data_IF_817274860642
#
_entry.id   IF_817274860642
#
_cell.length_a   1.000
_cell.length_b   1.000
_cell.length_c   1.000
_cell.angle_alpha   90.00
_cell.angle_beta   90.00
_cell.angle_gamma   90.00
#
_symmetry.space_group_name_H-M   'P 1'
#
loop_
_entity.id
_entity.type
_entity.pdbx_description
1 polymer ?
#
# COMPACT_ATOMS: atom_id res chain seq x y z
N UNK A 1 36.77 72.41 -61.13
CA UNK A 1 37.95 73.11 -60.76
C UNK A 1 38.42 72.73 -59.11
N UNK A 2 39.35 72.21 -58.34
CA UNK A 2 39.96 72.05 -57.11
C UNK A 2 38.97 71.70 -55.63
N UNK A 3 39.33 71.12 -54.65
CA UNK A 3 40.76 70.21 -54.59
C UNK A 3 40.43 69.49 -53.55
N UNK A 4 41.07 68.32 -53.26
CA UNK A 4 41.50 67.21 -52.30
C UNK A 4 41.37 68.01 -50.78
N UNK A 5 40.49 66.84 -50.15
CA UNK A 5 41.46 66.56 -48.82
C UNK A 5 41.10 64.95 -48.38
N UNK A 6 41.77 64.18 -48.17
CA UNK A 6 41.81 63.03 -47.47
C UNK A 6 41.82 63.32 -45.96
N UNK A 7 40.44 62.51 -44.97
CA UNK A 7 41.54 62.57 -43.53
C UNK A 7 40.94 61.20 -43.12
N UNK A 8 41.56 60.25 -42.72
CA UNK A 8 42.01 58.79 -42.32
C UNK A 8 41.01 59.00 -40.84
N UNK A 9 40.29 58.70 -40.43
CA UNK A 9 39.32 58.12 -39.47
C UNK A 9 39.69 56.86 -38.85
N UNK A 10 40.75 56.26 -37.62
CA UNK A 10 40.74 54.95 -37.58
C UNK A 10 39.35 54.50 -37.19
N UNK A 11 39.47 52.93 -37.10
CA UNK A 11 38.38 52.08 -36.65
C UNK A 11 38.61 51.95 -35.44
N UNK A 12 37.04 51.89 -34.94
CA UNK A 12 36.82 51.53 -33.14
C UNK A 12 36.08 50.50 -33.38
N UNK A 13 36.13 49.24 -33.98
CA UNK A 13 35.20 48.21 -33.46
C UNK A 13 35.16 47.67 -32.39
N UNK A 14 33.97 48.17 -31.46
CA UNK A 14 33.36 47.69 -30.54
C UNK A 14 33.02 46.19 -30.84
N UNK A 15 33.64 45.17 -30.47
CA UNK A 15 33.14 43.81 -30.24
C UNK A 15 32.23 43.83 -28.97
N UNK A 16 31.26 43.90 -28.32
CA UNK A 16 30.69 43.46 -27.81
C UNK A 16 30.59 42.17 -27.41
N UNK A 17 31.73 41.49 -26.93
CA UNK A 17 31.66 40.33 -26.25
C UNK A 17 30.11 39.99 -25.38
N UNK A 18 28.95 39.06 -26.50
CA UNK A 18 28.13 38.75 -25.31
C UNK A 18 28.84 37.34 -24.53
N UNK A 19 28.74 37.82 -23.15
CA UNK A 19 29.22 36.42 -22.77
C UNK A 19 28.23 35.71 -22.38
N UNK A 20 28.12 34.67 -23.28
CA UNK A 20 27.14 33.30 -22.75
C UNK A 20 26.41 33.49 -20.91
N UNK A 21 25.83 34.27 -20.79
CA UNK A 21 24.89 33.90 -19.35
C UNK A 21 24.68 32.14 -19.43
N UNK A 22 25.44 31.66 -18.28
CA UNK A 22 25.10 30.84 -18.10
C UNK A 22 24.19 30.76 -17.15
N UNK A 23 22.95 30.21 -17.89
CA UNK A 23 21.73 29.95 -16.89
C UNK A 23 22.35 28.56 -16.01
N UNK A 24 22.59 29.03 -14.78
CA UNK A 24 22.81 28.14 -13.69
C UNK A 24 21.24 27.91 -13.41
N UNK A 25 21.02 26.90 -14.26
CA UNK A 25 19.87 26.07 -13.74
C UNK A 25 20.12 25.77 -11.84
N UNK A 26 19.59 26.86 -11.02
CA UNK A 26 19.70 26.57 -9.58
C UNK A 26 18.75 25.29 -10.03
N UNK A 27 19.35 24.01 -9.77
CA UNK A 27 18.57 23.24 -9.69
C UNK A 27 17.46 23.00 -8.46
N UNK A 28 15.83 23.43 -8.86
CA UNK A 28 14.80 23.59 -8.15
C UNK A 28 15.25 22.61 -6.67
N UNK A 29 15.26 23.12 -5.16
CA UNK A 29 15.70 22.62 -4.45
C UNK A 29 14.29 21.67 -3.62
N UNK A 30 14.32 20.55 -4.60
CA UNK A 30 13.04 19.75 -3.97
C UNK A 30 13.31 19.35 -3.12
N UNK A 31 12.38 18.96 -1.51
CA UNK A 31 10.66 19.64 -2.25
C UNK A 31 10.62 21.50 -2.13
N UNK A 32 10.58 22.06 -2.85
CA UNK A 32 9.73 23.42 -2.89
C UNK A 32 8.34 23.94 -2.71
N UNK A 33 7.31 22.72 -2.79
CA UNK A 33 6.01 22.70 -2.59
C UNK A 33 6.06 21.41 -1.69
N UNK A 34 3.94 21.03 -1.65
CA UNK A 34 3.78 20.15 -0.93
C UNK A 34 3.71 18.59 -1.45
N UNK A 35 3.98 17.71 -1.01
CA UNK A 35 4.32 16.08 -1.64
C UNK A 35 3.13 15.74 -1.57
N UNK A 36 2.34 15.17 -2.42
CA UNK A 36 0.77 14.78 -2.23
C UNK A 36 1.63 12.77 -1.83
N UNK A 37 0.88 11.92 -1.05
CA UNK A 37 0.88 10.60 -0.93
C UNK A 37 -0.58 10.37 -1.25
N UNK A 38 -1.25 9.19 -2.35
CA UNK A 38 -2.12 8.70 -2.05
C UNK A 38 -2.41 7.32 -1.85
N UNK A 39 -3.43 7.54 -0.96
CA UNK A 39 -3.70 5.69 -0.37
C UNK A 39 -4.87 5.11 -0.76
N UNK A 40 -5.09 3.56 -1.30
CA UNK A 40 -5.77 3.07 -1.87
C UNK A 40 -6.71 2.42 -1.02
N UNK A 41 -7.09 3.01 -0.07
CA UNK A 41 -7.88 2.64 1.46
C UNK A 41 -8.49 3.86 2.04
N UNK A 42 -9.65 3.69 2.67
CA UNK A 42 -10.87 4.41 3.29
C UNK A 42 -10.07 4.96 4.19
N UNK A 43 -10.18 6.77 4.29
CA UNK A 43 -9.69 7.13 5.67
C UNK A 43 -9.71 6.34 7.07
N UNK A 44 -8.86 6.77 8.03
CA UNK A 44 -9.16 6.34 9.48
C UNK A 44 -8.73 4.92 9.66
N UNK A 45 -8.29 4.07 8.30
CA UNK A 45 -8.04 2.47 8.36
C UNK A 45 -6.81 2.23 8.48
N UNK A 46 -6.22 1.31 8.74
CA UNK A 46 -4.77 0.56 8.98
C UNK A 46 -3.66 0.94 8.30
N UNK A 47 -3.96 1.30 7.33
CA UNK A 47 -3.08 2.37 6.02
C UNK A 47 -3.41 3.53 6.61
N UNK A 48 -4.16 4.72 6.58
CA UNK A 48 -4.69 5.65 6.10
C UNK A 48 -3.99 6.32 7.56
N UNK A 49 -4.19 5.76 9.02
CA UNK A 49 -3.81 6.36 10.22
C UNK A 49 -2.28 6.11 10.15
N UNK A 50 -1.61 5.34 10.14
CA UNK A 50 -0.13 5.24 9.93
C UNK A 50 0.49 6.67 8.89
N UNK A 51 0.08 6.26 7.69
CA UNK A 51 0.64 7.15 6.93
C UNK A 51 0.04 8.75 7.28
N UNK A 52 -0.72 9.03 7.94
CA UNK A 52 -0.90 10.18 8.40
C UNK A 52 0.53 10.91 9.69
N UNK A 53 0.16 9.86 10.03
CA UNK A 53 1.66 9.91 10.99
C UNK A 53 2.81 10.66 10.70
N UNK A 54 3.14 9.12 9.61
CA UNK A 54 4.70 9.35 8.64
C UNK A 54 4.76 10.51 8.19
N UNK A 55 3.36 11.09 7.47
CA UNK A 55 3.64 12.24 6.58
C UNK A 55 3.89 13.72 7.40
N UNK A 56 3.51 13.44 8.66
CA UNK A 56 3.42 14.63 9.49
C UNK A 56 4.94 14.93 10.09
N UNK A 57 5.52 13.52 10.37
CA UNK A 57 6.99 13.48 10.45
C UNK A 57 8.06 13.72 9.11
N UNK A 58 7.83 13.48 7.95
CA UNK A 58 8.52 14.10 6.93
C UNK A 58 8.21 15.24 6.78
N UNK A 59 6.87 15.76 7.17
CA UNK A 59 6.93 17.53 6.92
C UNK A 59 7.63 18.34 7.34
N UNK A 60 7.78 17.90 8.88
CA UNK A 60 8.53 18.32 9.85
C UNK A 60 10.13 18.41 9.42
N UNK A 61 10.38 17.23 8.39
CA UNK A 61 11.88 17.31 8.20
C UNK A 61 12.16 17.66 7.20
N UNK A 62 11.21 17.75 6.03
CA UNK A 62 11.70 18.24 4.69
C UNK A 62 11.30 19.97 4.58
N UNK A 63 10.81 20.29 5.54
CA UNK A 63 9.80 21.95 4.96
C UNK A 63 8.98 22.29 4.47
N UNK A 64 8.26 20.96 3.66
CA UNK A 64 7.16 20.74 3.12
C UNK A 64 6.11 19.94 3.19
N UNK A 65 4.83 20.89 3.49
CA UNK A 65 3.28 19.51 3.78
C UNK A 65 3.71 18.44 2.69
N UNK A 66 3.19 17.53 3.48
CA UNK A 66 2.51 16.08 2.91
C UNK A 66 1.45 15.87 3.40
N UNK A 67 0.92 15.76 2.05
CA UNK A 67 -0.27 15.70 1.48
C UNK A 67 -0.82 14.24 1.80
N UNK A 68 -2.13 13.76 2.80
CA UNK A 68 -2.69 11.92 2.21
C UNK A 68 -3.91 12.83 1.56
N UNK A 69 -4.17 12.18 0.17
CA UNK A 69 -5.56 11.81 -0.87
C UNK A 69 -5.48 10.35 -0.87
N UNK A 70 -6.78 10.18 -0.24
CA UNK A 70 -7.28 8.63 0.21
C UNK A 70 -8.09 8.79 -1.50
N UNK A 71 -7.63 7.20 -2.41
CA UNK A 71 -8.60 7.32 -3.79
C UNK A 71 -8.95 5.44 -3.92
N UNK A 72 -9.79 5.39 -3.43
CA UNK A 72 -10.20 4.07 -2.41
C UNK A 72 -10.54 3.20 -3.72
N UNK A 73 -10.69 2.02 -3.54
CA UNK A 73 -11.82 0.71 -4.33
C UNK A 73 -10.74 -0.06 -4.86
N UNK A 74 -10.47 -0.98 -5.55
CA UNK A 74 -10.00 -2.00 -6.95
C UNK A 74 -9.33 -2.72 -5.99
N UNK A 75 -9.23 -2.88 -4.57
CA UNK A 75 -8.49 -3.61 -3.75
C UNK A 75 -7.14 -2.85 -3.20
N UNK A 76 -7.24 -1.48 -3.20
CA UNK A 76 -5.94 -0.37 -2.99
C UNK A 76 -5.52 -0.31 -4.41
N UNK A 77 -5.35 -0.45 -5.31
CA UNK A 77 -4.82 -0.41 -6.58
C UNK A 77 -4.32 1.06 -7.51
N UNK A 78 -5.39 1.59 -6.97
CA UNK A 78 -5.97 2.69 -7.56
C UNK A 78 -4.44 3.69 -7.20
N UNK A 79 -4.06 3.96 -6.33
CA UNK A 79 -2.72 4.88 -6.19
C UNK A 79 -1.48 4.31 -7.21
N UNK A 80 -0.93 3.22 -7.61
CA UNK A 80 -0.42 2.67 -8.41
C UNK A 80 -0.77 2.91 -10.20
N UNK A 81 -1.96 2.90 -10.49
CA UNK A 81 -2.78 2.99 -11.64
C UNK A 81 -2.68 4.59 -11.88
N UNK A 82 -2.64 5.54 -10.96
CA UNK A 82 -2.99 7.33 -11.35
C UNK A 82 -1.40 7.63 -11.13
N UNK A 83 -0.28 6.81 -10.66
CA UNK A 83 0.54 7.17 -11.15
C UNK A 83 1.16 7.02 -12.77
N UNK A 84 0.92 6.22 -13.13
CA UNK A 84 1.05 6.06 -14.58
C UNK A 84 0.86 7.58 -15.33
N UNK A 85 0.10 7.95 -14.77
CA UNK A 85 -0.21 9.49 -15.53
C UNK A 85 0.14 10.71 -14.80
N UNK A 86 1.09 10.44 -13.94
CA UNK A 86 1.92 11.31 -13.06
C UNK A 86 3.24 11.90 -13.20
N UNK A 87 3.66 13.04 -12.98
CA UNK A 87 4.93 13.65 -13.87
C UNK A 87 6.05 13.11 -12.88
N UNK A 88 6.97 12.41 -13.41
CA UNK A 88 8.26 11.67 -12.45
C UNK A 88 8.98 13.19 -11.28
N UNK A 89 8.33 14.03 -11.01
CA UNK A 89 9.06 14.90 -10.60
C UNK A 89 9.12 14.50 -8.86
N UNK A 90 8.95 13.79 -8.43
CA UNK A 90 8.48 13.58 -6.91
C UNK A 90 7.81 14.24 -5.86
N UNK A 91 6.64 15.09 -6.49
CA UNK A 91 5.69 15.09 -5.78
C UNK A 91 4.14 14.49 -5.70
N UNK A 92 4.02 13.60 -6.38
CA UNK A 92 3.17 12.98 -6.30
C UNK A 92 3.48 11.00 -5.89
N UNK A 93 2.97 10.66 -4.80
CA UNK A 93 3.69 9.14 -4.48
C UNK A 93 2.50 8.35 -4.25
N UNK A 94 2.53 7.06 -4.08
CA UNK A 94 1.19 6.50 -4.13
C UNK A 94 1.88 5.30 -3.03
N UNK A 95 0.84 4.65 -2.25
CA UNK A 95 0.94 3.26 -1.95
C UNK A 95 0.79 2.04 -2.03
N UNK A 96 1.27 1.63 -1.89
CA UNK A 96 1.13 -0.32 -3.02
C UNK A 96 1.47 -1.60 -1.99
N UNK A 97 0.85 -2.16 -2.41
CA UNK A 97 0.61 -3.32 -1.29
C UNK A 97 0.41 -4.74 -2.22
N UNK A 98 0.21 -5.63 -1.75
CA UNK A 98 0.06 -6.95 -2.48
C UNK A 98 -0.76 -6.94 -4.01
N UNK A 99 -2.08 -6.36 -3.44
CA UNK A 99 -2.65 -6.32 -4.76
C UNK A 99 -2.51 -5.39 -5.96
N UNK A 100 -1.89 -4.84 -6.18
CA UNK A 100 -0.81 -4.19 -7.27
C UNK A 100 -0.14 -5.13 -8.15
N UNK A 101 0.38 -6.22 -7.61
CA UNK A 101 0.97 -7.13 -8.38
C UNK A 101 -0.04 -8.52 -8.85
N UNK A 102 -0.70 -8.12 -8.56
CA UNK A 102 -2.33 -9.52 -9.34
C UNK A 102 -2.72 -8.63 -10.51
N UNK A 103 -2.48 -7.27 -10.73
CA UNK A 103 -3.45 -6.56 -11.56
C UNK A 103 -3.18 -6.89 -13.19
N UNK A 104 -1.73 -7.13 -13.35
CA UNK A 104 -1.53 -7.69 -14.31
C UNK A 104 -2.35 -8.92 -15.13
N UNK A 105 -2.94 -10.01 -13.86
CA UNK A 105 -3.35 -10.86 -14.13
C UNK A 105 -5.05 -10.41 -14.07
N UNK A 106 -5.27 -9.77 -13.73
CA UNK A 106 -6.84 -9.42 -13.11
C UNK A 106 -7.73 -8.75 -13.63
N UNK A 107 -6.72 -7.60 -14.32
CA UNK A 107 -8.01 -6.54 -15.06
C UNK A 107 -7.16 -5.86 -16.27
N UNK A 108 -6.37 -6.83 -16.96
CA UNK A 108 -5.71 -6.27 -18.12
C UNK A 108 -4.74 -5.18 -18.30
N UNK A 109 -3.16 -5.22 -17.91
CA UNK A 109 -2.53 -3.61 -17.65
C UNK A 109 -1.74 -3.66 -19.02
N UNK A 110 -1.19 -2.80 -19.55
CA UNK A 110 -0.32 -2.41 -20.11
C UNK A 110 0.85 -1.02 -19.84
N UNK A 111 1.23 -1.76 -18.77
CA UNK A 111 2.09 -1.15 -17.48
C UNK A 111 2.43 -2.50 -16.84
N UNK A 112 3.77 -2.40 -16.53
CA UNK A 112 4.21 -3.48 -15.57
C UNK A 112 4.60 -2.69 -14.53
N UNK A 113 3.98 -3.72 -13.11
CA UNK A 113 4.15 -3.01 -11.78
C UNK A 113 5.35 -2.96 -11.43
N UNK A 114 6.61 -3.66 -11.26
CA UNK A 114 7.62 -4.18 -11.05
C UNK A 114 8.84 -3.09 -11.88
N UNK A 115 8.16 -2.73 -13.19
CA UNK A 115 8.86 -2.20 -14.19
C UNK A 115 8.78 -0.73 -13.70
N UNK A 116 7.22 -0.38 -14.00
CA UNK A 116 7.05 0.95 -14.54
C UNK A 116 6.63 1.85 -13.54
N UNK A 117 7.33 1.68 -12.76
CA UNK A 117 7.53 2.53 -11.00
C UNK A 117 8.68 3.17 -10.49
N UNK A 118 9.20 3.71 -9.93
CA UNK A 118 9.79 3.69 -8.94
C UNK A 118 9.71 4.04 -7.26
N UNK A 119 10.80 2.52 -7.15
CA UNK A 119 10.41 2.20 -5.83
C UNK A 119 10.84 2.92 -4.88
N UNK A 120 9.86 3.27 -3.57
CA UNK A 120 11.03 4.82 -2.54
C UNK A 120 11.37 4.04 -1.65
N UNK A 121 10.44 3.18 -0.95
CA UNK A 121 10.37 2.52 0.84
C UNK A 121 9.16 1.44 0.79
N UNK A 122 9.84 0.39 1.49
CA UNK A 122 9.16 -0.69 2.16
C UNK A 122 8.89 -0.54 3.50
N UNK A 123 7.46 -0.25 4.42
CA UNK A 123 6.97 0.84 5.41
C UNK A 123 6.29 -0.55 5.97
N UNK A 124 6.11 -1.81 5.84
CA UNK A 124 5.49 -2.49 7.41
C UNK A 124 4.93 -3.47 6.53
N UNK A 125 3.84 -4.58 7.44
CA UNK A 125 3.39 -5.55 6.39
C UNK A 125 1.73 -5.87 7.48
N UNK A 126 1.04 -5.80 6.53
CA UNK A 126 -0.45 -5.86 7.49
C UNK A 126 -0.46 -7.30 8.19
N UNK A 127 -1.12 -6.99 9.45
CA UNK A 127 -1.54 -8.28 10.08
C UNK A 127 -3.32 -8.51 9.48
N UNK A 128 -3.78 -9.75 9.54
CA UNK A 128 -4.37 -10.02 9.16
C UNK A 128 -5.32 -11.28 10.56
N UNK A 129 -6.72 -11.27 10.27
CA UNK A 129 -7.47 -12.76 10.72
C UNK A 129 -9.52 -12.48 10.08
N UNK A 130 -9.92 -13.37 11.19
CA UNK A 130 -10.94 -13.94 10.96
C UNK A 130 -11.92 -12.84 12.23
N UNK A 131 -12.91 -12.26 11.89
CA UNK A 131 -13.42 -11.87 12.89
C UNK A 131 -14.96 -12.51 12.49
N UNK A 132 -16.06 -12.81 14.14
CA UNK A 132 -17.32 -12.26 13.91
C UNK A 132 -17.82 -11.38 15.02
N UNK A 133 -19.55 -11.36 15.11
CA UNK A 133 -19.82 -10.94 16.28
C UNK A 133 -19.73 -11.09 17.07
N UNK A 134 -19.81 -10.55 18.49
CA UNK A 134 -19.29 -11.13 19.28
C UNK A 134 -20.94 -12.06 20.14
N UNK A 135 -21.99 -11.76 19.61
CA UNK A 135 -23.16 -12.61 19.67
C UNK A 135 -23.66 -13.97 18.92
N UNK A 136 -22.18 -13.80 17.88
CA UNK A 136 -22.32 -15.03 16.71
C UNK A 136 -22.52 -16.50 17.91
N UNK A 137 -23.10 -17.48 17.22
CA UNK A 137 -23.26 -18.52 17.67
C UNK A 137 -21.20 -19.18 17.60
N UNK A 138 -20.68 -18.49 16.63
CA UNK A 138 -19.54 -19.39 16.32
C UNK A 138 -18.82 -18.25 16.91
N UNK A 139 -18.04 -19.37 18.23
CA UNK A 139 -16.60 -19.38 18.95
C UNK A 139 -15.40 -19.54 18.59
N UNK A 140 -15.25 -20.11 17.94
CA UNK A 140 -13.99 -20.68 17.60
C UNK A 140 -13.44 -20.77 16.27
N UNK A 141 -12.17 -20.62 15.84
CA UNK A 141 -12.00 -21.17 14.34
C UNK A 141 -12.75 -22.62 13.74
N UNK A 142 -12.78 -23.59 14.95
CA UNK A 142 -12.81 -24.84 14.59
C UNK A 142 -14.96 -24.28 14.91
N UNK A 143 -15.61 -23.66 15.47
CA UNK A 143 -16.88 -23.90 15.38
C UNK A 143 -16.86 -22.98 14.21
N UNK A 144 -16.20 -21.95 13.37
CA UNK A 144 -16.33 -21.81 12.21
C UNK A 144 -16.26 -22.84 11.06
N UNK A 145 -15.40 -23.75 10.67
CA UNK A 145 -15.02 -24.62 10.09
C UNK A 145 -16.23 -25.77 10.44
N UNK A 146 -16.51 -25.98 11.14
CA UNK A 146 -17.85 -26.98 11.55
C UNK A 146 -19.15 -26.44 10.81
N UNK A 147 -19.50 -25.19 11.15
CA UNK A 147 -20.18 -24.52 10.57
C UNK A 147 -20.65 -24.78 9.12
N UNK A 148 -19.25 -24.29 8.56
CA UNK A 148 -19.37 -24.06 7.05
C UNK A 148 -19.53 -25.91 6.11
N UNK A 149 -19.39 -27.02 6.89
CA UNK A 149 -18.70 -28.07 6.91
C UNK A 149 -20.46 -28.79 7.13
N UNK A 150 -21.03 -28.31 7.91
CA UNK A 150 -22.14 -28.82 8.27
C UNK A 150 -23.48 -28.04 6.68
N UNK A 151 -23.07 -26.98 6.64
CA UNK A 151 -23.72 -26.50 5.46
C UNK A 151 -23.03 -25.64 4.31
N UNK A 152 -22.51 -26.21 3.61
CA UNK A 152 -21.84 -26.06 2.44
C UNK A 152 -22.39 -25.10 1.52
N UNK A 153 -21.15 -23.57 1.86
CA UNK A 153 -21.45 -22.20 1.06
C UNK A 153 -22.88 -21.63 1.97
N UNK A 154 -22.99 -21.72 2.87
CA UNK A 154 -24.12 -20.89 3.42
C UNK A 154 -23.84 -20.37 4.51
N UNK A 155 -22.16 -20.32 5.05
CA UNK A 155 -21.62 -19.67 5.88
C UNK A 155 -20.71 -18.39 5.05
N UNK A 156 -21.11 -17.28 5.56
CA UNK A 156 -21.14 -15.99 4.52
C UNK A 156 -19.59 -15.22 5.45
N UNK A 157 -18.53 -14.59 4.22
CA UNK A 157 -18.16 -13.66 5.05
C UNK A 157 -17.86 -12.48 3.97
N UNK A 158 -17.39 -11.55 4.55
CA UNK A 158 -16.53 -10.39 3.84
C UNK A 158 -15.26 -10.00 3.97
N UNK A 159 -14.91 -9.25 3.08
CA UNK A 159 -13.70 -8.32 2.44
C UNK A 159 -13.68 -7.33 2.27
N UNK A 160 -12.75 -6.68 1.58
CA UNK A 160 -12.20 -5.02 0.75
C UNK A 160 -12.47 -5.62 -1.32
N UNK A 161 -13.12 -7.05 -1.46
CA UNK A 161 -13.37 -6.90 -2.76
C UNK A 161 -12.68 -8.56 -3.21
N UNK A 162 -12.90 -9.10 -4.10
CA UNK A 162 -12.69 -9.58 -5.51
C UNK A 162 -11.50 -10.05 -5.74
N UNK A 163 -10.33 -10.79 -5.43
CA UNK A 163 -9.18 -10.76 -5.62
C UNK A 163 -8.05 -9.58 -4.89
N UNK A 164 -8.94 -9.48 -3.35
CA UNK A 164 -8.02 -8.53 -2.19
C UNK A 164 -7.35 -9.90 -2.07
N UNK A 165 -6.33 -9.72 -1.12
CA UNK A 165 -5.58 -10.40 -0.52
C UNK A 165 -6.70 -11.39 0.47
N UNK A 166 -7.27 -11.06 0.82
CA UNK A 166 -8.41 -11.27 2.15
C UNK A 166 -9.09 -12.15 1.61
N UNK A 167 -9.91 -12.17 0.29
CA UNK A 167 -10.53 -12.97 -0.46
C UNK A 167 -9.75 -14.01 -0.75
N UNK A 168 -7.96 -14.43 -1.45
CA UNK A 168 -7.37 -15.23 -1.67
C UNK A 168 -7.09 -15.86 -1.26
N UNK A 169 -6.69 -15.22 0.23
CA UNK A 169 -6.46 -15.93 1.39
C UNK A 169 -7.47 -16.68 1.49
N UNK A 170 -8.85 -16.61 1.73
CA UNK A 170 -10.00 -17.24 2.36
C UNK A 170 -10.27 -18.66 1.39
N UNK A 171 -9.81 -18.46 0.62
CA UNK A 171 -9.96 -19.50 -0.76
C UNK A 171 -8.76 -20.85 -0.47
N UNK A 172 -7.64 -20.23 -0.15
CA UNK A 172 -6.93 -20.85 -0.08
C UNK A 172 -7.13 -21.74 1.20
N UNK A 173 -7.73 -20.55 2.27
CA UNK A 173 -7.87 -21.56 3.57
C UNK A 173 -8.90 -22.53 3.23
N UNK A 174 -10.09 -22.25 2.36
CA UNK A 174 -11.48 -23.30 2.45
C UNK A 174 -10.87 -24.23 1.33
N UNK A 175 -10.34 -24.50 0.54
CA UNK A 175 -9.72 -25.65 0.11
C UNK A 175 -8.82 -26.46 1.09
N UNK A 176 -7.81 -25.82 1.90
CA UNK A 176 -6.90 -26.91 3.02
C UNK A 176 -8.16 -27.39 3.93
N UNK A 177 -8.65 -26.49 4.51
CA UNK A 177 -9.99 -26.75 5.61
C UNK A 177 -10.91 -27.90 4.56
N UNK A 178 -11.04 -27.78 3.28
CA UNK A 178 -11.94 -28.44 2.82
C UNK A 178 -13.48 -28.10 3.47
N UNK A 179 -13.62 -26.76 2.69
CA UNK A 179 -14.98 -25.96 3.72
C UNK A 179 -15.35 -24.93 2.21
N UNK A 180 -16.85 -24.55 2.14
CA UNK A 180 -16.89 -23.72 1.09
C UNK A 180 -18.20 -22.53 1.87
N UNK A 181 -17.44 -21.43 1.29
CA UNK A 181 -17.99 -20.30 2.01
C UNK A 181 -18.86 -19.10 1.03
N UNK A 182 -19.54 -18.77 1.44
CA UNK A 182 -19.87 -17.21 0.40
C UNK A 182 -19.45 -16.05 0.74
N UNK A 183 -18.74 -15.59 -0.79
CA UNK A 183 -17.83 -14.36 -0.28
C UNK A 183 -19.15 -13.27 -0.82
N UNK A 184 -18.69 -12.09 0.34
CA UNK A 184 -19.75 -10.99 0.02
C UNK A 184 -18.87 -9.87 -0.40
N UNK A 185 -18.07 -9.39 -1.40
CA UNK A 185 -17.28 -8.14 -1.72
C UNK A 185 -18.44 -6.89 -0.97
N UNK A 186 -16.83 -6.08 -0.22
CA UNK A 186 -17.37 -4.68 0.01
C UNK A 186 -16.19 -3.69 -0.70
N UNK A 187 -16.50 -2.10 -0.54
CA UNK A 187 -15.33 -1.18 -1.34
C UNK A 187 -14.35 -1.18 -0.11
N UNK A 188 -14.44 -1.76 1.09
CA UNK A 188 -13.29 -1.38 2.12
C UNK A 188 -13.70 -1.92 3.78
N UNK A 189 -12.69 -2.06 4.14
CA UNK A 189 -12.98 -2.50 5.71
C UNK A 189 -13.92 -1.67 6.57
N UNK A 190 -13.72 -1.04 6.71
CA UNK A 190 -15.83 0.13 6.93
C UNK A 190 -16.63 -0.33 7.08
N UNK A 191 -16.76 -1.15 5.57
CA UNK A 191 -18.37 -1.53 4.95
C UNK A 191 -17.92 -2.98 5.74
N UNK A 192 -17.47 -3.54 5.59
CA UNK A 192 -17.28 -5.47 5.74
C UNK A 192 -17.73 -5.52 7.10
N UNK A 193 -16.90 -4.85 7.93
CA UNK A 193 -17.02 -4.50 9.70
C UNK A 193 -18.94 -3.94 9.79
N UNK A 194 -19.33 -2.85 9.49
CA UNK A 194 -20.36 -2.66 9.59
C UNK A 194 -21.12 -3.99 9.12
N UNK A 195 -21.38 -4.51 8.00
CA UNK A 195 -21.84 -5.97 7.90
C UNK A 195 -21.64 -6.48 9.10
N UNK A 196 -20.54 -7.53 9.41
CA UNK A 196 -20.82 -7.99 10.39
C UNK A 196 -21.27 -7.76 11.77
N UNK A 197 -21.38 -6.28 11.93
CA UNK A 197 -22.09 -5.63 12.92
C UNK A 197 -23.29 -5.33 12.95
N UNK A 198 -23.95 -5.35 11.88
CA UNK A 198 -25.39 -4.89 11.79
C UNK A 198 -26.41 -6.86 11.31
N UNK A 199 -25.41 -7.75 11.08
CA UNK A 199 -25.53 -9.12 11.29
C UNK A 199 -26.15 -9.38 9.85
N UNK A 200 -25.41 -8.53 8.93
CA UNK A 200 -25.66 -8.92 7.44
C UNK A 200 -24.76 -10.05 6.93
N UNK A 201 -23.88 -10.53 7.58
CA UNK A 201 -22.57 -11.48 7.19
C UNK A 201 -22.25 -11.95 8.79
N UNK A 202 -21.83 -13.59 8.18
CA UNK A 202 -21.82 -13.91 9.58
C UNK A 202 -19.92 -13.81 10.21
N UNK A 203 -18.96 -13.48 9.13
CA UNK A 203 -17.71 -13.04 9.46
C UNK A 203 -17.25 -12.29 8.34
N UNK A 204 -15.84 -11.42 8.94
CA UNK A 204 -15.09 -11.08 7.92
C UNK A 204 -13.79 -11.61 8.04
N UNK A 205 -13.29 -11.40 6.86
CA UNK A 205 -11.74 -11.50 7.07
C UNK A 205 -10.91 -10.77 6.15
N UNK A 206 -10.20 -9.89 7.59
CA UNK A 206 -10.21 -8.24 7.28
C UNK A 206 -8.30 -8.20 8.17
N UNK A 207 -8.19 -7.25 7.58
CA UNK A 207 -6.59 -6.49 8.50
C UNK A 207 -7.22 -6.16 9.35
N UNK A 208 -6.24 -6.49 10.60
CA UNK A 208 -6.32 -5.67 12.09
C UNK A 208 -7.30 -4.18 12.17
N UNK A 209 -7.82 -3.83 11.65
CA UNK A 209 -8.81 -2.26 11.54
C UNK A 209 -9.81 -2.89 12.71
N UNK A 210 -10.05 -4.32 12.30
CA UNK A 210 -11.48 -5.12 13.32
C UNK A 210 -10.80 -4.51 15.17
N UNK A 211 -9.69 -4.85 15.10
CA UNK A 211 -8.96 -4.31 16.40
C UNK A 211 -9.75 -3.29 17.53
N UNK A 212 -10.28 -2.61 17.31
CA UNK A 212 -10.89 -1.95 18.16
C UNK A 212 -11.88 -2.38 18.57
N UNK A 213 -12.63 -3.41 17.57
CA UNK A 213 -14.16 -3.85 17.74
C UNK A 213 -14.12 -4.84 18.84
N UNK A 214 -12.92 -5.92 18.27
CA UNK A 214 -12.22 -6.86 19.34
C UNK A 214 -12.00 -6.06 20.92
N UNK A 215 -11.77 -5.76 20.96
CA UNK A 215 -10.82 -4.86 22.22
C UNK A 215 -12.29 -4.32 22.88
N UNK A 216 -12.86 -3.80 22.42
CA UNK A 216 -14.44 -3.29 22.93
C UNK A 216 -15.77 -4.62 23.61
N UNK A 217 -15.15 -5.62 23.06
CA UNK A 217 -15.67 -6.72 22.99
C UNK A 217 -17.27 -7.35 22.22
N UNK A 218 -17.19 -5.91 20.68
CA UNK A 218 -18.26 -5.77 19.78
C UNK A 218 -18.01 -6.95 18.89
N UNK A 219 -16.81 -7.64 18.91
CA UNK A 219 -16.42 -8.51 17.73
C UNK A 219 -15.47 -9.47 18.30
N UNK A 220 -14.89 -11.02 18.02
CA UNK A 220 -14.16 -11.83 18.62
C UNK A 220 -13.68 -12.01 17.12
N UNK A 221 -12.07 -12.09 17.42
CA UNK A 221 -11.36 -12.98 16.58
C UNK A 221 -11.33 -14.71 16.90
N UNK A 222 -11.15 -14.75 15.64
CA UNK A 222 -10.78 -16.35 15.32
C UNK A 222 -10.01 -17.24 15.21
N UNK A 223 -9.20 -16.34 14.43
CA UNK A 223 -7.73 -16.46 13.81
C UNK A 223 -7.32 -15.62 13.54
N UNK A 224 -5.47 -15.37 13.65
CA UNK A 224 -4.88 -14.56 12.65
C UNK A 224 -3.66 -15.55 11.44
N UNK A 225 -3.55 -14.46 10.98
CA UNK A 225 -2.93 -15.29 9.75
C UNK A 225 -1.23 -14.99 9.61
N UNK A 226 -0.68 -14.30 10.73
CA UNK A 226 0.75 -13.94 11.03
C UNK A 226 1.04 -15.16 11.38
N UNK A 227 3.05 -15.58 11.57
CA UNK A 227 3.57 -16.86 11.34
C UNK A 227 3.58 -17.15 13.01
N UNK A 228 3.56 -15.54 13.82
CA UNK A 228 3.54 -15.64 15.32
C UNK A 228 1.91 -14.83 15.70
N UNK A 229 1.52 -15.38 16.91
CA UNK A 229 0.14 -14.83 17.63
C UNK A 229 0.32 -12.86 17.62
N UNK A 230 -0.22 -12.44 17.20
CA UNK A 230 -0.28 -11.03 17.48
C UNK A 230 -0.63 -10.13 19.19
N UNK A 231 0.56 -9.92 18.92
CA UNK A 231 0.83 -8.92 20.81
C UNK A 231 -0.04 -8.54 21.56
N UNK A 232 -1.01 -8.04 20.99
CA UNK A 232 -2.19 -7.19 21.04
C UNK A 232 -3.31 -8.54 21.41
N UNK A 233 -3.37 -10.12 20.86
CA UNK A 233 -4.47 -10.66 21.08
C UNK A 233 -3.81 -12.32 20.93
N UNK A 234 -3.13 -12.06 22.10
CA UNK A 234 -2.25 -13.39 22.74
C UNK A 234 -2.65 -14.48 22.94
N UNK A 235 -4.22 -14.56 22.91
CA UNK A 235 -5.48 -15.70 22.78
C UNK A 235 -6.27 -16.69 21.62
N UNK A 236 -5.66 -15.70 20.63
CA UNK A 236 -6.42 -15.36 19.68
C UNK A 236 -4.81 -16.57 18.76
N UNK A 237 -5.64 -17.61 17.95
CA UNK A 237 -4.76 -18.77 17.81
C UNK A 237 -3.75 -18.49 16.05
N UNK A 238 -3.01 -18.42 15.78
CA UNK A 238 -2.78 -18.29 14.47
C UNK A 238 -3.00 -19.46 13.23
N UNK A 239 -3.24 -19.24 12.08
CA UNK A 239 -3.60 -20.61 10.79
C UNK A 239 -3.10 -21.66 11.17
N UNK A 240 -1.48 -21.69 11.61
CA UNK A 240 -0.61 -22.94 11.66
C UNK A 240 -0.89 -23.67 13.00
N UNK A 241 -1.70 -23.22 14.07
CA UNK A 241 -1.84 -23.70 15.48
C UNK A 241 -3.30 -24.34 15.20
N UNK A 242 -4.14 -23.54 14.14
CA UNK A 242 -5.13 -24.51 14.01
C UNK A 242 -5.35 -25.35 13.03
N UNK A 243 -4.02 -25.86 12.62
CA UNK A 243 -3.55 -26.85 11.54
C UNK A 243 -3.84 -26.91 10.03
N UNK A 244 -4.11 -25.48 9.97
CA UNK A 244 -3.80 -25.07 8.11
C UNK A 244 -2.09 -24.42 8.46
N UNK A 245 -1.30 -24.91 7.38
CA UNK A 245 -0.17 -25.12 7.37
C UNK A 245 0.44 -23.60 6.09
N UNK A 246 -0.18 -22.07 6.87
CA UNK A 246 0.15 -21.26 6.28
C UNK A 246 0.47 -19.76 7.03
N UNK A 247 0.77 -19.17 6.81
CA UNK A 247 0.81 -17.72 7.24
C UNK A 247 0.55 -16.71 5.54
N UNK A 248 -0.15 -15.38 5.95
CA UNK A 248 -0.01 -14.44 5.17
C UNK A 248 0.22 -12.85 6.05
N UNK A 249 0.83 -12.39 5.37
CA UNK A 249 0.82 -10.74 5.55
C UNK A 249 1.16 -10.14 4.30
N UNK A 250 1.09 -8.89 4.00
CA UNK A 250 0.95 -8.27 3.16
C UNK A 250 1.55 -6.86 3.22
N UNK A 251 2.71 -6.73 2.43
CA UNK A 251 3.69 -5.70 2.73
C UNK A 251 3.26 -4.60 2.04
N UNK A 252 3.63 -3.11 2.53
CA UNK A 252 2.78 -1.96 1.91
C UNK A 252 4.45 -0.85 1.81
N UNK A 253 4.40 -0.37 1.00
CA UNK A 253 5.39 0.81 0.49
C UNK A 253 5.10 1.91 -0.12
N UNK A 254 6.05 2.49 -0.01
CA UNK A 254 5.59 4.38 -1.14
C UNK A 254 6.35 3.58 -2.67
N UNK A 255 5.62 4.01 -3.59
CA UNK A 255 6.53 4.19 -5.16
C UNK A 255 6.03 5.59 -5.61
N UNK A 256 7.20 5.84 -6.64
CA UNK A 256 6.39 6.86 -7.28
C UNK A 256 6.33 6.95 -8.46
N UNK A 257 6.50 7.80 -9.27
CA UNK A 257 6.30 7.78 -11.06
C UNK A 257 7.32 6.88 -11.72
N UNK A 258 6.80 5.91 -12.88
CA UNK A 258 8.52 5.79 -13.59
C UNK A 258 9.25 6.82 -13.72
N UNK A 259 10.83 6.89 -13.91
CA UNK A 259 12.21 7.73 -14.67
C UNK A 259 11.92 8.91 -13.19
N UNK A 260 11.16 9.18 -12.41
CA UNK A 260 11.77 10.01 -11.07
C UNK A 260 13.02 9.81 -10.82
N UNK A 261 13.60 10.77 -10.61
CA UNK A 261 15.31 11.01 -10.58
C UNK A 261 15.62 10.46 -9.32
N UNK A 262 16.88 9.26 -9.60
CA UNK A 262 17.31 8.48 -8.63
C UNK A 262 17.95 9.63 -7.07
N UNK A 263 18.01 10.49 -7.04
CA UNK A 263 18.52 11.60 -6.14
C UNK A 263 17.07 11.80 -5.46
N UNK A 264 16.46 12.19 -6.48
CA UNK A 264 14.62 12.47 -5.41
C UNK A 264 14.30 11.43 -4.93
N UNK A 265 14.33 10.14 -5.48
CA UNK A 265 13.88 9.06 -4.72
C UNK A 265 14.63 8.22 -3.60
N UNK A 266 16.55 9.04 -3.71
CA UNK A 266 17.04 8.78 -2.72
C UNK A 266 16.83 9.71 -1.08
N UNK A 267 16.39 10.68 -1.32
CA UNK A 267 15.96 12.23 -0.65
C UNK A 267 14.73 11.91 0.24
N UNK A 268 13.62 11.49 -0.89
CA UNK A 268 12.17 11.07 -0.28
C UNK A 268 12.54 9.90 0.73
N UNK A 269 13.29 8.38 0.32
CA UNK A 269 13.78 7.28 1.12
C UNK A 269 14.40 7.99 2.04
N UNK A 270 15.35 8.32 2.47
CA UNK A 270 15.78 8.84 3.49
C UNK A 270 14.86 9.84 5.16
N UNK A 271 14.45 10.63 4.10
CA UNK A 271 13.04 11.06 4.64
C UNK A 271 12.27 10.35 5.29
N UNK A 272 11.61 9.43 4.56
CA UNK A 272 10.78 8.70 5.48
C UNK A 272 11.06 7.07 6.04
N UNK A 273 12.51 7.10 5.93
CA UNK A 273 13.40 6.01 6.64
C UNK A 273 13.55 6.78 7.77
N UNK A 274 13.77 7.96 8.40
CA UNK A 274 13.67 8.63 9.51
C UNK A 274 13.01 8.75 10.16
N UNK A 275 11.39 9.02 9.43
CA UNK A 275 10.24 8.81 10.21
C UNK A 275 9.97 7.68 10.69
N UNK A 276 10.40 6.47 9.85
CA UNK A 276 9.69 5.62 10.28
C UNK A 276 10.86 5.25 11.90
N UNK A 277 11.98 5.62 12.23
CA UNK A 277 12.61 5.22 13.03
C UNK A 277 11.98 6.00 14.56
N UNK A 278 11.20 6.63 14.19
CA UNK A 278 10.29 7.54 15.41
C UNK A 278 9.71 6.44 16.22
N UNK A 279 9.52 6.86 17.40
CA UNK A 279 8.46 6.04 18.20
C UNK A 279 7.11 6.29 17.79
N UNK A 280 6.96 7.56 17.47
CA UNK A 280 5.01 7.52 16.79
C UNK A 280 4.87 7.13 15.67
N UNK A 281 5.48 6.76 14.96
CA UNK A 281 5.30 5.67 13.62
C UNK A 281 4.72 4.52 14.16
N UNK A 282 5.67 3.84 15.02
CA UNK A 282 5.54 2.43 15.43
C UNK A 282 4.51 2.52 16.82
N UNK A 283 3.98 3.36 16.90
CA UNK A 283 2.70 3.30 18.22
C UNK A 283 1.69 3.08 16.81
N UNK A 284 1.70 4.19 16.06
CA UNK A 284 0.69 4.24 15.21
C UNK A 284 0.20 2.63 14.33
N UNK A 285 1.49 2.23 13.92
CA UNK A 285 1.39 0.59 13.72
C UNK A 285 0.68 -0.05 14.54
N UNK A 286 1.38 0.01 15.83
CA UNK A 286 0.60 -0.79 16.64
C UNK A 286 -0.28 -1.00 17.14
N UNK A 287 -1.45 0.11 16.88
CA UNK A 287 -2.73 0.50 17.62
C UNK A 287 -3.38 -0.36 16.22
N UNK A 288 -2.89 -1.45 15.50
CA UNK A 288 -3.70 -2.25 14.40
C UNK A 288 -2.61 -3.51 14.53
N UNK A 289 -1.76 -3.67 15.58
CA UNK A 289 -0.75 -5.06 15.40
C UNK A 289 0.21 -5.32 14.20
N UNK A 290 0.57 -3.94 13.54
CA UNK A 290 1.82 -3.67 12.97
C UNK A 290 3.06 -3.76 13.40
N UNK A 291 3.84 -3.89 12.32
CA UNK A 291 5.33 -3.86 12.78
C UNK A 291 5.89 -3.45 11.97
N UNK A 292 6.83 -2.39 12.04
CA UNK A 292 8.06 -1.82 10.97
C UNK A 292 8.82 -2.72 10.26
N UNK A 293 8.51 -2.72 8.80
CA UNK A 293 9.50 -3.97 8.02
C UNK A 293 10.03 -3.08 7.02
N UNK A 294 11.00 -2.38 7.36
CA UNK A 294 11.92 -1.13 6.31
C UNK A 294 12.81 -2.47 5.37
N UNK A 295 12.48 -1.77 4.21
CA UNK A 295 12.98 -2.27 2.61
C UNK A 295 13.82 -1.37 2.37
N UNK A 296 14.94 -1.38 1.98
CA UNK A 296 15.47 -0.53 0.87
C UNK A 296 14.66 0.04 -0.47
N UNK A 297 14.96 1.06 -1.58
CA UNK A 297 14.55 1.01 -2.53
C UNK A 297 14.37 -0.35 -3.44
N UNK A 298 15.77 -0.57 -3.87
CA UNK A 298 16.31 -2.06 -4.32
C UNK A 298 15.48 -2.97 -3.63
N UNK A 299 15.19 -3.09 -2.57
CA UNK A 299 15.30 -4.19 -1.97
C UNK A 299 13.63 -4.69 -2.18
N UNK A 300 13.51 -3.80 -1.69
CA UNK A 300 11.46 -3.57 -1.91
C UNK A 300 11.04 -3.79 -3.53
N UNK A 301 11.97 -3.34 -4.59
CA UNK A 301 11.61 -3.68 -5.76
C UNK A 301 11.82 -5.03 -5.93
N UNK A 302 12.83 -5.75 -5.70
CA UNK A 302 13.07 -6.94 -5.83
C UNK A 302 12.09 -7.73 -5.00
N UNK A 303 11.86 -7.37 -3.74
CA UNK A 303 10.52 -8.12 -3.02
C UNK A 303 9.43 -7.92 -3.82
N UNK A 304 9.01 -6.77 -4.95
CA UNK A 304 7.88 -6.57 -5.78
C UNK A 304 7.69 -7.50 -7.19
N UNK A 305 9.01 -7.78 -7.41
CA UNK A 305 9.53 -8.98 -8.52
C UNK A 305 9.05 -10.59 -8.51
N UNK A 306 8.94 -10.96 -6.97
CA UNK A 306 9.26 -11.97 -6.17
C UNK A 306 7.41 -12.18 -6.13
N UNK A 307 7.14 -11.26 -5.27
CA UNK A 307 5.54 -10.84 -4.89
C UNK A 307 4.80 -11.57 -6.15
N UNK A 308 5.18 -10.60 -7.33
CA UNK A 308 4.30 -10.47 -8.60
C UNK A 308 4.40 -11.56 -9.58
N UNK A 309 5.41 -13.12 -9.09
CA UNK A 309 5.76 -14.30 -9.88
C UNK A 309 4.76 -15.22 -8.82
N UNK A 310 4.61 -15.13 -7.18
CA UNK A 310 4.06 -15.54 -6.37
C UNK A 310 2.59 -15.45 -6.22
N UNK A 311 2.68 -14.62 -6.58
CA UNK A 311 0.66 -14.02 -6.81
C UNK A 311 0.44 -14.53 -8.29
N UNK A 312 0.63 -14.71 -9.28
CA UNK A 312 0.37 -15.67 -10.42
C UNK A 312 0.09 -16.58 -10.00
N UNK A 313 0.72 -17.41 -9.57
CA UNK A 313 0.60 -18.65 -9.23
C UNK A 313 -0.17 -19.41 -8.57
N UNK A 314 -0.47 -18.57 -7.59
CA UNK A 314 -2.12 -18.45 -6.32
C UNK A 314 -3.20 -18.36 -7.31
N UNK A 315 -3.39 -17.36 -8.02
CA UNK A 315 -4.13 -16.67 -9.29
C UNK A 315 -4.27 -17.53 -10.00
N UNK A 316 -3.91 -18.85 -10.68
CA UNK A 316 -3.84 -19.42 -11.64
C UNK A 316 -4.42 -21.04 -11.22
N UNK A 317 -3.33 -21.33 -9.93
CA UNK A 317 -4.13 -22.27 -9.11
C UNK A 317 -5.83 -21.79 -8.58
N UNK A 318 -6.25 -20.98 -8.49
CA UNK A 318 -7.64 -20.56 -7.89
C UNK A 318 -8.38 -20.35 -9.17
N UNK A 319 -8.12 -20.50 -10.06
CA UNK A 319 -8.22 -19.95 -11.58
C UNK A 319 -9.08 -19.01 -11.68
N UNK A 320 -8.48 -17.74 -10.89
CA UNK A 320 -9.07 -16.53 -10.86
C UNK A 320 -8.17 -15.95 -11.99
N UNK A 321 -7.09 -16.09 -12.55
CA UNK A 321 -6.36 -15.62 -14.16
C UNK A 321 -7.00 -15.29 -14.81
N UNK A 322 -6.85 -13.58 -15.57
CA UNK A 322 -7.44 -13.67 -16.38
C UNK A 322 -6.42 -13.81 -17.73
N UNK A 323 -6.97 -14.90 -19.00
CA UNK A 323 -6.40 -14.87 -19.64
C UNK A 323 -5.74 -13.53 -20.64
#
# INVERSE_FOLDING_TARGET
MHFYWKSAGVLAACTLALAPLAHTHAAESFPSRPIKVMVGFAPGGSTDAPVRVLGELVSRKLGQPVVIENRTGVGGTMPAAALQNAAPDGYTLGITSLGMYRMPYTVGLNWDPVEDLSYVIGLTGYAFGVVVLESSPIKTWEDFVAAARKNPGAVTYGTTGIASTQHLTMEQISRQAGIELNHIPFKGSAEALQAVAGGHVDSAAETSAWAPFVQSGRMRALVTWGEERMAAFPDVPTLREVGIPMSQSSYWGLVAPKDTDPAIVAKLHDAFKDAMEQPAFAEALAKYDMVPHYRGSREFRDFGAQTMREQKEILDELGLSQK
#
